data_IF_583558373939
#
_entry.id   IF_583558373939
#
_cell.length_a   1.000
_cell.length_b   1.000
_cell.length_c   1.000
_cell.angle_alpha   90.00
_cell.angle_beta   90.00
_cell.angle_gamma   90.00
#
_symmetry.space_group_name_H-M   'P 1'
#
loop_
_entity.id
_entity.type
_entity.pdbx_description
1 polymer ?
#
# COMPACT_ATOMS: atom_id res chain seq x y z
N UNK A 1 -11.51 -87.07 37.87
CA UNK A 1 -11.98 -85.40 37.47
C UNK A 1 -11.87 -84.73 36.68
N UNK A 2 -13.34 -84.48 35.83
CA UNK A 2 -13.47 -83.34 34.63
C UNK A 2 -13.80 -82.03 34.92
N UNK A 3 -12.80 -80.85 34.58
CA UNK A 3 -13.31 -79.31 35.19
C UNK A 3 -14.49 -79.44 34.30
N UNK A 4 -15.52 -78.76 34.39
CA UNK A 4 -16.78 -77.79 34.23
C UNK A 4 -16.30 -76.51 33.58
N UNK A 5 -15.92 -76.79 32.27
CA UNK A 5 -16.42 -74.99 31.51
C UNK A 5 -17.66 -74.22 31.72
N UNK A 6 -17.74 -73.48 32.71
CA UNK A 6 -18.89 -72.52 32.77
C UNK A 6 -18.95 -71.71 31.43
N UNK A 7 -20.02 -71.52 30.62
CA UNK A 7 -20.16 -71.09 29.16
C UNK A 7 -20.97 -69.87 29.97
N UNK A 8 -20.49 -68.39 30.04
CA UNK A 8 -21.12 -67.30 30.35
C UNK A 8 -22.03 -67.06 29.02
N UNK A 9 -23.14 -67.39 29.00
CA UNK A 9 -23.83 -66.94 28.11
C UNK A 9 -24.03 -65.05 28.17
N UNK A 10 -23.69 -64.30 27.39
CA UNK A 10 -23.68 -63.06 27.97
C UNK A 10 -25.42 -62.73 27.29
N UNK A 11 -26.25 -62.81 27.54
CA UNK A 11 -28.04 -62.87 26.67
C UNK A 11 -27.64 -61.26 26.24
N UNK A 12 -27.49 -60.80 25.31
CA UNK A 12 -27.57 -59.29 24.62
C UNK A 12 -29.24 -59.08 24.57
N UNK A 13 -29.64 -58.62 25.69
CA UNK A 13 -30.81 -57.93 25.59
C UNK A 13 -31.28 -56.84 24.17
N UNK A 14 -32.01 -57.39 23.68
CA UNK A 14 -32.64 -56.92 22.27
C UNK A 14 -33.18 -55.08 22.77
N UNK A 15 -32.58 -54.13 22.17
CA UNK A 15 -32.95 -52.85 21.99
C UNK A 15 -34.56 -52.38 21.73
N UNK A 16 -34.70 -51.64 22.64
CA UNK A 16 -36.39 -51.84 22.47
C UNK A 16 -36.60 -50.34 21.36
N UNK A 17 -37.55 -50.15 20.48
CA UNK A 17 -37.84 -49.08 19.07
C UNK A 17 -37.87 -47.69 19.45
N UNK A 18 -37.99 -47.28 21.22
CA UNK A 18 -38.42 -46.18 21.87
C UNK A 18 -36.98 -46.01 21.95
N UNK A 19 -36.07 -47.04 22.61
CA UNK A 19 -35.02 -46.68 23.29
C UNK A 19 -33.44 -46.48 22.65
N UNK A 20 -33.91 -46.73 21.08
CA UNK A 20 -33.20 -46.56 19.67
C UNK A 20 -33.97 -44.97 19.25
N UNK A 21 -35.29 -44.99 19.03
CA UNK A 21 -35.76 -43.23 18.91
C UNK A 21 -35.18 -42.04 19.72
N UNK A 22 -35.36 -42.61 21.28
CA UNK A 22 -34.57 -41.48 22.11
C UNK A 22 -33.42 -41.40 21.69
N UNK A 23 -32.32 -42.61 21.52
CA UNK A 23 -31.36 -42.20 21.57
C UNK A 23 -31.04 -41.10 20.02
N UNK A 24 -31.48 -41.78 19.03
CA UNK A 24 -31.44 -40.51 17.92
C UNK A 24 -31.40 -39.36 18.13
N UNK A 25 -32.70 -38.98 18.42
CA UNK A 25 -33.26 -37.96 19.21
C UNK A 25 -32.24 -37.19 20.09
N UNK A 26 -31.37 -37.79 20.86
CA UNK A 26 -30.29 -37.08 22.20
C UNK A 26 -29.23 -36.48 20.31
N UNK A 27 -28.79 -37.65 19.97
CA UNK A 27 -27.71 -37.80 18.75
C UNK A 27 -28.06 -36.41 17.91
N UNK A 28 -29.30 -36.39 17.15
CA UNK A 28 -29.23 -35.28 16.46
C UNK A 28 -29.44 -33.77 17.30
N UNK A 29 -29.29 -33.85 18.74
CA UNK A 29 -29.85 -32.18 19.26
C UNK A 29 -28.51 -31.92 19.60
N UNK A 30 -27.54 -33.08 20.51
CA UNK A 30 -26.12 -32.69 20.67
C UNK A 30 -25.34 -32.52 19.80
N UNK A 31 -25.78 -33.18 18.26
CA UNK A 31 -24.73 -33.32 16.58
C UNK A 31 -24.96 -31.81 16.19
N UNK A 32 -26.49 -31.02 16.70
CA UNK A 32 -26.69 -29.42 16.07
C UNK A 32 -26.17 -28.56 16.76
N UNK A 33 -25.90 -28.47 17.88
CA UNK A 33 -25.59 -27.70 18.79
C UNK A 33 -23.85 -27.88 18.36
N UNK A 34 -23.51 -29.33 18.48
CA UNK A 34 -22.23 -28.93 18.35
C UNK A 34 -21.50 -28.58 17.08
N UNK A 35 -22.26 -28.50 15.55
CA UNK A 35 -22.22 -28.31 14.78
C UNK A 35 -21.69 -26.52 14.89
N UNK A 36 -22.80 -25.73 15.22
CA UNK A 36 -23.14 -24.34 15.61
C UNK A 36 -21.43 -24.17 16.38
N UNK A 37 -21.03 -24.92 17.66
CA UNK A 37 -19.82 -24.26 18.20
C UNK A 37 -19.16 -24.20 17.41
N UNK A 38 -18.64 -25.40 16.41
CA UNK A 38 -17.59 -26.09 15.71
C UNK A 38 -17.39 -24.96 14.42
N UNK A 39 -18.49 -24.21 14.10
CA UNK A 39 -18.28 -23.18 13.26
C UNK A 39 -17.73 -21.79 13.64
N UNK A 40 -18.09 -21.66 14.47
CA UNK A 40 -17.51 -20.08 15.49
C UNK A 40 -16.18 -20.38 15.87
N UNK A 41 -16.08 -21.07 16.99
CA UNK A 41 -14.48 -22.15 16.75
C UNK A 41 -13.49 -21.81 15.69
N UNK A 42 -13.74 -22.29 14.65
CA UNK A 42 -13.09 -22.97 13.50
C UNK A 42 -13.06 -21.04 12.75
N UNK A 43 -14.10 -20.42 12.81
CA UNK A 43 -14.05 -19.03 12.28
C UNK A 43 -12.93 -18.42 13.03
N UNK A 44 -13.41 -18.61 14.48
CA UNK A 44 -12.20 -17.59 15.26
C UNK A 44 -10.51 -17.38 15.23
N UNK A 45 -10.72 -19.06 15.26
CA UNK A 45 -9.01 -19.86 14.94
C UNK A 45 -8.65 -19.21 13.62
N UNK A 46 -9.39 -19.32 12.71
CA UNK A 46 -9.20 -18.40 11.17
C UNK A 46 -8.72 -17.17 11.30
N UNK A 47 -9.81 -16.60 12.10
CA UNK A 47 -9.19 -15.27 12.32
C UNK A 47 -8.01 -14.78 12.72
N UNK A 48 -7.73 -15.41 14.15
CA UNK A 48 -6.30 -15.35 15.18
C UNK A 48 -5.28 -15.80 14.06
N UNK A 49 -5.07 -16.47 13.13
CA UNK A 49 -4.07 -17.38 12.24
C UNK A 49 -3.87 -16.43 11.05
N UNK A 50 -5.01 -15.50 10.67
CA UNK A 50 -5.26 -14.87 9.97
C UNK A 50 -4.03 -13.38 10.31
N UNK A 51 -4.46 -12.95 11.76
CA UNK A 51 -4.09 -11.46 12.00
C UNK A 51 -2.60 -11.92 12.40
N UNK A 52 -2.08 -13.11 12.61
CA UNK A 52 -0.96 -13.38 13.03
C UNK A 52 0.23 -13.27 11.55
N UNK A 53 -0.76 -13.68 10.02
CA UNK A 53 -0.11 -13.81 9.27
C UNK A 53 0.25 -12.13 8.85
N UNK A 54 -1.09 -11.88 9.30
CA UNK A 54 -1.39 -10.23 8.54
C UNK A 54 -0.29 -8.96 9.39
N UNK A 55 0.22 -9.37 10.95
CA UNK A 55 1.01 -8.91 11.51
C UNK A 55 2.30 -8.89 11.07
N UNK A 56 2.77 -10.69 10.65
CA UNK A 56 3.93 -10.45 9.97
C UNK A 56 4.16 -9.83 9.11
N UNK A 57 3.29 -9.82 8.10
CA UNK A 57 3.33 -8.72 6.84
C UNK A 57 3.41 -7.19 7.33
N UNK A 58 3.21 -6.95 8.07
CA UNK A 58 3.05 -5.39 8.44
C UNK A 58 4.23 -5.25 9.03
N UNK A 59 4.64 -6.13 9.48
CA UNK A 59 6.19 -6.05 10.42
C UNK A 59 7.22 -5.78 9.63
N UNK A 60 7.35 -6.61 8.22
CA UNK A 60 8.75 -6.54 7.26
C UNK A 60 8.31 -4.89 6.74
N UNK A 61 6.57 -5.04 6.19
CA UNK A 61 6.70 -3.52 5.26
C UNK A 61 6.89 -2.35 6.54
N UNK A 62 6.89 -2.66 7.26
CA UNK A 62 7.18 -1.28 8.46
C UNK A 62 8.33 -0.46 8.39
N UNK A 63 9.26 -2.08 8.52
CA UNK A 63 10.81 -2.08 8.88
C UNK A 63 11.42 -1.13 7.17
N UNK A 64 10.60 -2.24 5.81
CA UNK A 64 10.94 -1.83 5.03
C UNK A 64 10.76 -0.35 4.99
N UNK A 65 9.65 0.40 5.17
CA UNK A 65 9.25 2.18 5.04
C UNK A 65 10.34 2.68 5.79
N UNK A 66 10.71 2.66 6.84
CA UNK A 66 11.77 2.90 7.84
C UNK A 66 13.03 3.25 7.34
N UNK A 67 13.34 2.30 6.22
CA UNK A 67 14.69 2.55 5.55
C UNK A 67 15.00 3.30 4.89
N UNK A 68 13.32 4.13 4.11
CA UNK A 68 13.57 5.28 3.10
C UNK A 68 13.91 6.76 4.38
N UNK A 69 13.14 6.33 5.39
CA UNK A 69 13.44 7.99 5.92
C UNK A 69 15.17 8.57 6.15
N UNK A 70 15.75 7.40 6.15
CA UNK A 70 17.20 7.37 6.55
C UNK A 70 17.84 7.79 4.75
N UNK A 71 17.08 7.15 3.64
CA UNK A 71 18.34 6.86 2.39
C UNK A 71 18.92 8.21 2.30
N UNK A 72 19.86 8.22 1.61
CA UNK A 72 20.73 9.12 1.13
C UNK A 72 19.98 9.39 -0.93
N UNK A 73 19.67 10.38 -0.85
CA UNK A 73 18.81 10.62 -2.79
C UNK A 73 20.26 11.20 -3.32
N UNK A 74 20.80 10.13 -4.09
CA UNK A 74 22.02 10.74 -5.29
C UNK A 74 21.44 11.14 -6.46
N UNK A 75 20.85 12.31 -6.62
CA UNK A 75 20.19 13.32 -7.93
C UNK A 75 21.09 13.48 -8.27
N UNK A 76 21.66 12.89 -10.26
CA UNK A 76 22.19 13.84 -10.72
C UNK A 76 21.41 14.33 -11.88
N UNK A 77 22.10 15.16 -12.87
CA UNK A 77 21.14 15.69 -13.73
C UNK A 77 20.85 15.24 -14.97
N UNK A 78 20.23 14.73 -15.44
CA UNK A 78 20.15 13.95 -16.85
C UNK A 78 21.16 14.19 -17.52
N UNK A 79 21.80 13.14 -18.66
CA UNK A 79 22.28 13.93 -19.60
C UNK A 79 21.83 14.91 -20.72
N UNK A 80 22.71 16.03 -21.12
CA UNK A 80 22.14 16.77 -21.95
C UNK A 80 21.25 18.04 -21.76
N UNK A 81 21.17 17.99 -19.96
CA UNK A 81 20.53 19.28 -19.53
C UNK A 81 21.91 20.23 -19.61
N UNK A 82 21.96 21.12 -20.63
CA UNK A 82 23.25 22.48 -20.61
C UNK A 82 22.95 22.95 -18.81
N UNK A 83 23.92 23.26 -18.37
CA UNK A 83 24.08 24.19 -16.98
C UNK A 83 22.53 25.38 -16.92
N UNK A 84 21.93 25.59 -16.09
CA UNK A 84 21.10 26.66 -16.22
C UNK A 84 22.52 27.90 -15.31
N UNK A 85 23.06 28.51 -16.89
CA UNK A 85 23.17 29.87 -16.53
C UNK A 85 21.72 30.81 -16.07
N UNK A 86 21.67 31.07 -14.97
CA UNK A 86 21.28 32.59 -14.76
C UNK A 86 21.18 33.71 -15.99
N UNK A 87 20.05 33.81 -17.10
CA UNK A 87 20.57 34.45 -18.51
C UNK A 87 20.12 35.77 -17.56
N UNK A 88 20.92 36.62 -17.30
CA UNK A 88 21.04 37.77 -16.92
C UNK A 88 19.97 38.74 -17.46
N UNK A 89 18.77 38.97 -17.34
CA UNK A 89 17.63 40.05 -18.36
C UNK A 89 16.78 38.90 -19.07
N UNK A 90 16.39 37.76 -19.09
CA UNK A 90 15.40 36.85 -19.64
C UNK A 90 14.81 36.07 -18.55
N UNK A 91 15.72 35.78 -17.32
CA UNK A 91 15.78 34.80 -16.58
C UNK A 91 13.95 35.65 -15.82
N UNK A 92 12.78 35.68 -16.44
CA UNK A 92 11.82 35.91 -15.64
C UNK A 92 11.82 35.05 -14.12
N UNK A 93 12.17 35.37 -12.61
CA UNK A 93 12.07 34.27 -12.34
C UNK A 93 10.81 33.72 -11.68
N UNK A 94 10.82 32.55 -12.02
CA UNK A 94 9.96 32.06 -11.74
C UNK A 94 9.33 32.11 -9.84
N UNK A 95 9.65 32.53 -9.59
CA UNK A 95 9.51 33.15 -7.89
C UNK A 95 8.02 33.96 -8.42
N UNK A 96 6.96 34.05 -7.42
CA UNK A 96 5.95 35.08 -7.33
C UNK A 96 6.73 36.55 -7.47
N UNK A 97 5.56 37.11 -8.31
CA UNK A 97 6.33 38.54 -8.72
C UNK A 97 5.82 39.95 -7.54
N UNK A 98 5.27 38.98 -6.03
CA UNK A 98 4.31 39.36 -5.14
C UNK A 98 5.53 39.08 -4.39
N UNK A 99 5.58 39.86 -3.29
CA UNK A 99 7.11 40.00 -2.01
C UNK A 99 6.18 38.89 -0.91
N UNK A 100 5.58 38.11 -0.74
CA UNK A 100 4.56 37.45 -0.08
C UNK A 100 5.39 35.91 0.50
N UNK A 101 5.16 35.12 -0.85
CA UNK A 101 5.51 33.86 -0.95
C UNK A 101 7.29 33.48 -1.34
N UNK A 102 8.13 34.25 -1.40
CA UNK A 102 9.65 33.85 -1.28
C UNK A 102 9.63 32.46 -1.07
N UNK A 103 9.33 31.34 -1.41
CA UNK A 103 10.09 29.77 -1.16
C UNK A 103 11.47 30.20 -0.89
N UNK A 104 11.86 29.66 0.37
CA UNK A 104 13.47 29.86 0.89
C UNK A 104 14.19 28.81 -0.11
N UNK A 105 15.38 28.73 -1.18
CA UNK A 105 15.51 27.75 -1.55
C UNK A 105 16.15 26.47 -0.93
N UNK A 106 15.73 26.11 0.21
CA UNK A 106 15.78 25.01 1.13
C UNK A 106 14.32 24.50 0.88
N UNK A 107 13.88 24.93 1.14
CA UNK A 107 11.92 23.92 0.59
C UNK A 107 12.08 23.62 -0.71
N UNK A 108 12.86 24.19 -1.36
CA UNK A 108 12.64 23.42 -2.90
C UNK A 108 13.15 22.51 -3.28
N UNK A 109 14.31 22.14 -2.85
CA UNK A 109 15.70 21.23 -2.54
C UNK A 109 15.07 20.09 -1.68
N UNK A 110 14.26 20.61 -0.60
CA UNK A 110 13.45 19.17 -0.15
C UNK A 110 12.16 18.76 -0.65
N UNK A 111 11.99 19.79 -1.53
CA UNK A 111 10.23 19.24 -2.10
C UNK A 111 10.84 18.32 -3.16
N UNK A 112 11.91 18.71 -3.74
CA UNK A 112 12.61 17.77 -4.96
C UNK A 112 12.91 16.20 -4.18
N UNK A 113 13.61 16.22 -3.17
CA UNK A 113 13.78 15.05 -2.44
C UNK A 113 12.74 14.35 -1.91
N UNK A 114 12.00 15.10 -1.44
CA UNK A 114 10.73 14.23 -1.04
C UNK A 114 9.94 13.34 -2.35
N UNK A 115 9.77 14.17 -3.26
CA UNK A 115 9.21 13.37 -4.46
C UNK A 115 9.89 11.95 -5.31
N UNK A 116 11.59 12.69 -5.16
CA UNK A 116 12.26 11.73 -5.90
C UNK A 116 12.58 10.28 -4.98
N UNK A 117 11.92 10.89 -3.92
CA UNK A 117 11.88 9.39 -2.37
C UNK A 117 10.13 8.91 -2.83
N UNK A 118 9.51 9.50 -2.97
CA UNK A 118 8.32 8.51 -3.45
C UNK A 118 8.25 8.14 -4.56
N UNK A 119 8.72 8.43 -5.57
CA UNK A 119 8.58 7.84 -7.25
C UNK A 119 9.59 6.69 -6.70
N UNK A 120 11.02 6.52 -5.64
CA UNK A 120 11.34 5.51 -5.73
C UNK A 120 11.31 4.54 -4.78
N UNK A 121 10.18 5.15 -3.91
CA UNK A 121 9.79 4.12 -2.97
C UNK A 121 8.42 3.36 -3.79
N UNK A 122 7.51 3.77 -4.54
CA UNK A 122 7.03 3.45 -5.72
C UNK A 122 7.59 2.14 -6.81
N UNK A 123 8.52 2.40 -7.09
CA UNK A 123 9.11 1.59 -7.72
C UNK A 123 9.75 0.24 -7.43
N UNK A 124 9.98 0.46 -5.65
CA UNK A 124 10.84 -0.67 -4.98
C UNK A 124 9.91 -0.99 -4.15
N UNK A 125 8.52 -0.53 -4.24
CA UNK A 125 7.80 -1.58 -3.25
C UNK A 125 5.71 -1.37 -4.08
N UNK A 126 5.93 -1.93 -5.24
CA UNK A 126 4.89 -1.63 -6.12
C UNK A 126 3.72 -1.91 -5.65
N UNK A 127 2.00 -1.37 -5.32
CA UNK A 127 1.10 -1.72 -4.95
C UNK A 127 -0.37 -2.14 -5.87
N UNK A 128 -0.10 -1.32 -7.03
CA UNK A 128 0.03 -1.60 -8.38
C UNK A 128 0.83 -2.06 -9.75
N UNK A 129 0.49 -2.54 -10.87
CA UNK A 129 0.86 -2.76 -12.10
C UNK A 129 1.79 -1.94 -12.77
N UNK A 130 1.16 -0.65 -12.57
CA UNK A 130 1.36 1.07 -13.13
C UNK A 130 2.00 1.46 -12.80
N UNK A 131 2.75 1.18 -11.53
CA UNK A 131 3.91 1.56 -10.79
C UNK A 131 5.59 1.10 -10.75
N UNK A 132 5.53 -0.18 -11.81
CA UNK A 132 6.38 -0.45 -12.09
C UNK A 132 6.99 0.61 -13.65
N UNK A 133 7.77 1.15 -13.35
CA UNK A 133 8.32 2.03 -14.75
C UNK A 133 9.58 1.59 -15.57
N UNK A 134 9.53 1.49 -16.50
CA UNK A 134 10.56 1.43 -17.41
C UNK A 134 12.02 2.51 -16.83
N UNK A 135 11.56 3.46 -16.97
CA UNK A 135 13.02 4.36 -16.56
C UNK A 135 13.25 4.34 -15.04
N UNK A 136 14.36 5.14 -14.73
CA UNK A 136 14.80 5.35 -13.52
C UNK A 136 13.76 6.55 -12.72
N UNK A 137 13.61 7.06 -11.32
CA UNK A 137 12.75 7.78 -10.82
C UNK A 137 13.23 8.95 -11.73
N UNK A 138 12.17 9.79 -12.57
CA UNK A 138 12.47 11.00 -13.08
C UNK A 138 11.30 11.55 -12.42
N UNK A 139 12.00 13.02 -11.96
CA UNK A 139 11.01 14.15 -11.93
C UNK A 139 11.28 15.46 -12.57
N UNK A 140 10.70 16.07 -12.95
CA UNK A 140 10.59 17.05 -13.76
C UNK A 140 10.22 18.38 -13.10
N UNK A 141 11.17 19.62 -13.33
CA UNK A 141 11.16 19.92 -12.19
C UNK A 141 10.98 21.74 -12.06
N UNK A 142 9.48 21.60 -12.65
CA UNK A 142 9.28 22.81 -12.67
C UNK A 142 8.48 23.59 -11.06
N UNK A 143 9.02 22.62 -9.93
CA UNK A 143 8.68 23.49 -8.59
C UNK A 143 9.93 24.26 -8.13
N UNK A 144 11.09 24.15 -8.75
CA UNK A 144 12.27 24.57 -7.94
C UNK A 144 12.75 25.92 -8.55
N UNK A 145 11.54 26.31 -9.30
CA UNK A 145 11.96 27.38 -10.38
C UNK A 145 13.14 27.51 -11.63
N UNK A 146 14.15 26.26 -11.70
CA UNK A 146 14.94 25.79 -12.58
C UNK A 146 14.49 25.72 -13.77
N UNK A 147 15.02 26.76 -14.91
CA UNK A 147 14.54 26.42 -16.11
C UNK A 147 15.47 26.45 -16.97
N UNK A 148 15.82 25.18 -17.72
CA UNK A 148 16.69 25.52 -19.08
C UNK A 148 16.37 26.02 -19.96
N UNK A 149 17.14 27.01 -20.77
CA UNK A 149 16.98 27.80 -22.03
C UNK A 149 17.04 26.54 -23.17
N UNK A 150 16.06 26.67 -23.74
CA UNK A 150 16.15 25.97 -25.09
C UNK A 150 17.00 26.86 -26.18
N UNK A 151 17.90 26.14 -27.23
CA UNK A 151 18.07 26.94 -28.23
C UNK A 151 17.12 27.80 -29.12
N UNK A 152 16.04 28.14 -29.03
CA UNK A 152 15.04 28.76 -29.38
C UNK A 152 14.49 30.22 -28.24
N UNK A 153 15.07 29.61 -26.85
CA UNK A 153 14.44 30.73 -26.44
C UNK A 153 13.63 30.34 -25.31
N UNK A 154 12.64 29.15 -25.33
CA UNK A 154 11.55 28.51 -24.70
C UNK A 154 11.93 27.95 -23.30
N UNK A 155 11.44 28.03 -22.58
CA UNK A 155 11.73 27.84 -21.51
C UNK A 155 11.63 26.22 -21.08
N UNK A 156 12.33 25.23 -20.65
CA UNK A 156 12.12 24.10 -20.83
C UNK A 156 12.56 23.66 -19.44
N UNK A 157 11.64 22.55 -18.88
CA UNK A 157 11.73 22.21 -17.65
C UNK A 157 13.14 20.94 -17.74
N UNK A 158 13.94 21.33 -16.21
CA UNK A 158 15.42 20.68 -15.89
C UNK A 158 14.89 19.09 -15.93
N UNK A 159 15.29 18.16 -16.32
CA UNK A 159 14.81 16.64 -16.13
C UNK A 159 15.50 16.36 -15.25
N UNK A 160 15.42 15.69 -13.25
CA UNK A 160 16.03 15.78 -12.59
C UNK A 160 15.67 14.14 -12.57
N UNK A 161 17.07 13.10 -12.64
CA UNK A 161 16.79 11.57 -12.23
C UNK A 161 17.57 11.32 -10.88
N UNK A 162 17.07 10.65 -10.41
CA UNK A 162 17.79 9.78 -9.69
C UNK A 162 18.54 8.39 -10.20
N UNK A 163 19.48 7.85 -9.86
CA UNK A 163 20.30 6.43 -10.10
C UNK A 163 18.68 5.23 -9.64
N UNK A 164 18.32 4.55 -10.56
CA UNK A 164 17.66 3.36 -10.24
C UNK A 164 17.95 2.83 -9.07
N UNK A 165 17.49 2.19 -8.28
CA UNK A 165 17.23 1.68 -6.93
C UNK A 165 17.77 -0.02 -7.72
N UNK A 166 19.01 -1.02 -7.34
CA UNK A 166 19.45 -1.86 -7.55
C UNK A 166 17.92 -3.02 -7.28
N UNK A 167 16.97 -2.60 -6.19
CA UNK A 167 16.01 -3.25 -5.52
C UNK A 167 14.92 -3.06 -6.97
N UNK A 168 14.60 -2.08 -7.18
CA UNK A 168 13.64 -1.70 -8.71
C UNK A 168 13.80 -3.03 -9.71
N UNK A 169 15.23 -2.81 -10.00
CA UNK A 169 15.63 -3.33 -11.34
C UNK A 169 15.58 -4.76 -10.68
N UNK A 170 15.91 -5.63 -9.81
CA UNK A 170 15.92 -6.77 -9.27
C UNK A 170 14.02 -7.32 -9.65
N UNK A 171 13.48 -6.51 -9.16
CA UNK A 171 12.13 -6.63 -9.08
C UNK A 171 11.50 -6.90 -10.38
N UNK A 172 11.98 -5.82 -11.06
CA UNK A 172 11.81 -5.82 -12.92
C UNK A 172 12.53 -7.37 -13.19
N UNK A 173 13.53 -7.56 -13.30
CA UNK A 173 14.26 -8.76 -13.63
C UNK A 173 13.16 -9.94 -13.13
N UNK A 174 12.94 -9.95 -12.00
CA UNK A 174 11.98 -11.23 -11.47
C UNK A 174 10.31 -11.40 -12.71
N UNK A 175 10.05 -10.15 -12.51
CA UNK A 175 8.51 -9.73 -13.35
C UNK A 175 8.95 -10.20 -14.53
N UNK A 176 9.95 -9.64 -15.41
CA UNK A 176 10.28 -10.01 -16.76
C UNK A 176 10.75 -12.02 -16.84
N UNK A 177 11.21 -12.26 -15.67
CA UNK A 177 11.79 -13.23 -15.83
C UNK A 177 10.58 -14.50 -16.03
N UNK A 178 9.77 -14.04 -14.83
CA UNK A 178 7.72 -14.90 -14.90
C UNK A 178 7.18 -14.33 -16.10
N UNK A 179 6.95 -13.33 -17.05
CA UNK A 179 6.87 -12.90 -18.28
C UNK A 179 7.16 -13.82 -19.13
N UNK A 180 8.44 -14.17 -19.57
CA UNK A 180 9.22 -14.81 -20.12
C UNK A 180 8.30 -16.06 -20.72
N UNK A 181 7.48 -16.82 -19.71
CA UNK A 181 6.63 -17.68 -19.81
C UNK A 181 5.33 -18.06 -20.70
N UNK A 182 5.21 -16.42 -21.49
CA UNK A 182 3.90 -16.21 -22.58
C UNK A 182 4.70 -15.04 -23.23
N UNK A 183 4.22 -16.00 -24.97
CA UNK A 183 4.26 -15.13 -26.28
C UNK A 183 3.48 -13.96 -26.59
N UNK A 184 4.23 -12.62 -26.89
CA UNK A 184 3.28 -11.69 -27.27
C UNK A 184 2.37 -10.59 -26.83
N UNK A 185 3.18 -10.32 -25.60
CA UNK A 185 2.46 -8.74 -24.77
C UNK A 185 3.89 -8.80 -23.46
N UNK A 186 4.08 -7.87 -23.17
CA UNK A 186 5.07 -7.57 -21.88
C UNK A 186 3.94 -8.00 -21.08
N UNK A 187 3.44 -9.56 -21.55
CA UNK A 187 2.32 -10.32 -20.35
C UNK A 187 2.34 -10.29 -18.84
N UNK A 188 3.51 -9.31 -18.16
CA UNK A 188 3.52 -9.39 -16.84
C UNK A 188 2.17 -8.23 -16.39
N UNK A 189 2.05 -7.23 -17.05
CA UNK A 189 1.18 -6.59 -17.24
C UNK A 189 -0.44 -6.76 -17.12
N UNK A 190 -0.48 -7.95 -17.49
CA UNK A 190 -2.09 -8.76 -17.34
C UNK A 190 -2.19 -9.86 -16.50
N UNK A 191 -0.97 -10.55 -16.10
CA UNK A 191 -0.75 -11.22 -14.73
C UNK A 191 -0.86 -11.05 -13.59
N UNK A 192 -0.01 -10.06 -13.35
CA UNK A 192 0.40 -9.45 -11.79
C UNK A 192 -0.28 -8.47 -10.82
N UNK A 193 -1.18 -9.59 -10.04
CA UNK A 193 -1.69 -8.52 -9.19
C UNK A 193 -1.23 -8.28 -8.05
N UNK A 194 -2.27 -7.35 -7.22
CA UNK A 194 -1.81 -6.43 -5.75
C UNK A 194 -1.45 -7.25 -4.89
N UNK A 195 -1.68 -8.50 -4.40
CA UNK A 195 -1.31 -9.93 -3.77
C UNK A 195 0.09 -10.29 -4.00
N UNK A 196 0.13 -11.00 -5.58
CA UNK A 196 1.72 -11.10 -5.83
C UNK A 196 2.86 -9.87 -5.38
N UNK A 197 2.59 -8.83 -6.29
CA UNK A 197 3.42 -7.49 -5.27
C UNK A 197 4.41 -7.66 -4.30
N UNK A 198 2.86 -7.98 -3.30
CA UNK A 198 3.13 -7.88 -1.89
C UNK A 198 4.32 -9.25 -1.87
N UNK A 199 4.08 -10.08 -2.23
CA UNK A 199 4.72 -11.34 -2.22
C UNK A 199 6.45 -10.88 -2.59
N UNK A 200 6.22 -10.47 -3.77
CA UNK A 200 7.68 -10.11 -4.41
C UNK A 200 8.04 -8.92 -3.65
N UNK A 201 7.82 -7.85 -2.64
CA UNK A 201 8.56 -6.89 -1.99
C UNK A 201 8.75 -7.75 -0.52
N UNK A 202 8.49 -8.80 0.13
CA UNK A 202 8.39 -9.44 1.25
C UNK A 202 9.99 -10.27 0.55
N UNK A 203 9.65 -11.16 0.00
CA UNK A 203 10.50 -11.75 -1.00
C UNK A 203 11.65 -11.43 -1.02
N UNK A 204 12.17 -10.06 -1.67
CA UNK A 204 13.21 -8.66 -1.51
C UNK A 204 13.86 -8.61 -0.27
N UNK A 205 12.57 -8.52 0.60
CA UNK A 205 12.99 -8.28 2.31
C UNK A 205 13.55 -9.15 3.19
N UNK A 206 14.48 -8.01 3.76
CA UNK A 206 15.50 -8.63 4.80
C UNK A 206 15.13 -8.07 6.67
N UNK A 207 14.45 -9.30 7.09
CA UNK A 207 13.77 -8.87 8.72
C UNK A 207 15.46 -9.50 9.72
N UNK A 208 15.65 -8.58 10.54
CA UNK A 208 16.63 -9.26 11.91
C UNK A 208 17.89 -9.87 11.05
N UNK A 209 18.65 -9.62 9.81
CA UNK A 209 19.38 -10.25 9.23
C UNK A 209 19.40 -11.51 8.56
N UNK A 210 18.25 -11.91 8.29
CA UNK A 210 17.45 -13.33 7.43
C UNK A 210 16.41 -13.26 6.06
N UNK A 211 16.46 -13.54 5.73
CA UNK A 211 15.22 -13.46 4.56
C UNK A 211 13.64 -13.56 5.52
N UNK A 212 13.21 -12.20 4.78
CA UNK A 212 11.65 -12.38 5.82
C UNK A 212 11.15 -13.16 5.01
N UNK A 213 10.91 -14.06 3.98
CA UNK A 213 10.16 -14.71 3.91
C UNK A 213 10.03 -16.38 4.29
N UNK A 214 10.96 -16.40 5.30
CA UNK A 214 11.34 -17.64 6.14
C UNK A 214 10.54 -17.36 7.85
N UNK A 215 9.84 -16.35 7.38
CA UNK A 215 8.75 -15.98 8.88
C UNK A 215 7.53 -16.91 8.30
N UNK A 216 7.37 -16.91 7.58
CA UNK A 216 6.24 -17.83 6.64
C UNK A 216 5.88 -19.35 6.51
N UNK A 217 4.92 -19.79 6.84
CA UNK A 217 4.77 -21.36 6.72
C UNK A 217 4.26 -21.82 5.27
N UNK A 218 4.39 -22.82 4.99
CA UNK A 218 4.38 -23.32 3.44
C UNK A 218 2.82 -23.11 3.22
N UNK A 219 1.68 -22.67 4.66
CA UNK A 219 0.43 -23.12 4.51
C UNK A 219 -0.30 -21.44 4.04
N UNK A 220 0.81 -20.41 4.65
CA UNK A 220 0.62 -19.30 4.15
C UNK A 220 0.96 -18.63 2.74
N UNK A 221 1.70 -19.50 1.79
CA UNK A 221 2.34 -19.05 0.61
C UNK A 221 1.30 -20.18 -0.50
N UNK A 222 1.22 -19.59 -1.38
CA UNK A 222 0.23 -20.14 -2.34
C UNK A 222 0.15 -19.66 -3.93
N UNK A 223 -0.12 -20.32 -5.03
CA UNK A 223 -0.30 -19.28 -6.22
C UNK A 223 -2.13 -20.19 -6.28
N UNK A 224 -3.35 -19.34 -5.81
CA UNK A 224 -4.21 -18.90 -5.96
C UNK A 224 -5.33 -19.40 -7.40
N UNK A 225 -5.16 -18.64 -8.43
CA UNK A 225 -5.24 -18.91 -9.97
C UNK A 225 -4.38 -19.07 -10.99
N UNK A 226 -3.37 -19.88 -10.80
CA UNK A 226 -2.25 -20.66 -11.51
C UNK A 226 -1.21 -20.17 -12.26
N UNK A 227 -1.09 -18.85 -12.27
CA UNK A 227 -0.26 -18.20 -13.80
C UNK A 227 1.14 -18.49 -13.01
N UNK A 228 1.73 -19.30 -11.63
CA UNK A 228 2.88 -19.36 -11.34
C UNK A 228 3.53 -18.41 -10.55
N UNK A 229 2.71 -17.25 -10.45
CA UNK A 229 2.97 -16.40 -9.07
C UNK A 229 2.56 -16.50 -7.53
N UNK A 230 3.38 -16.49 -6.61
CA UNK A 230 2.94 -17.04 -5.47
C UNK A 230 2.26 -15.60 -4.82
N UNK A 231 1.48 -16.12 -3.88
CA UNK A 231 0.74 -14.88 -2.77
C UNK A 231 0.51 -15.15 -1.74
N UNK A 232 0.61 -14.15 -0.41
CA UNK A 232 0.19 -15.10 0.81
C UNK A 232 -1.27 -15.10 1.10
N UNK A 233 -1.39 -16.16 1.35
CA UNK A 233 -2.86 -16.52 2.03
C UNK A 233 -3.23 -16.47 3.17
N UNK A 234 -4.63 -16.27 3.61
CA UNK A 234 -4.83 -16.12 4.80
C UNK A 234 -5.65 -17.33 5.02
N UNK A 235 -5.99 -17.72 6.21
CA UNK A 235 -6.42 -18.89 6.61
C UNK A 235 -8.04 -19.18 5.89
N UNK A 236 -8.79 -18.71 5.02
CA UNK A 236 -9.17 -19.03 4.42
C UNK A 236 -9.03 -19.35 2.64
N UNK A 237 -7.63 -19.63 2.89
CA UNK A 237 -6.73 -19.47 1.48
C UNK A 237 -7.12 -18.25 0.40
N UNK A 238 -7.54 -17.03 0.52
CA UNK A 238 -7.92 -16.09 -0.16
C UNK A 238 -6.74 -15.35 0.01
N UNK A 239 -6.71 -14.56 -1.04
CA UNK A 239 -5.03 -13.93 -1.31
C UNK A 239 -4.93 -12.45 -0.10
N UNK A 240 -4.06 -12.20 0.40
CA UNK A 240 -4.06 -10.87 1.22
C UNK A 240 -3.42 -9.78 0.31
N UNK A 241 -3.95 -8.67 0.37
CA UNK A 241 -3.66 -7.54 -0.36
C UNK A 241 -3.02 -6.42 0.08
N UNK A 242 -2.49 -5.26 -0.24
CA UNK A 242 -2.08 -4.45 0.41
C UNK A 242 -2.25 -2.96 0.02
N UNK A 243 -2.09 -2.14 0.26
CA UNK A 243 -2.33 -0.64 -0.08
C UNK A 243 -0.90 0.34 0.54
N UNK A 244 0.31 0.45 -0.17
CA UNK A 244 1.16 1.14 0.05
C UNK A 244 0.92 2.70 0.78
N UNK A 245 -0.12 3.65 0.23
CA UNK A 245 -0.37 4.58 1.01
C UNK A 245 -1.79 4.91 1.51
N UNK A 246 -2.32 4.37 2.21
CA UNK A 246 -4.02 4.33 2.77
C UNK A 246 -4.18 5.42 2.47
N UNK A 247 -4.64 6.58 2.04
CA UNK A 247 -4.59 7.94 2.68
C UNK A 247 -6.16 8.21 2.42
N UNK A 248 -7.40 7.52 1.99
CA UNK A 248 -8.56 7.30 2.57
C UNK A 248 -9.07 6.57 3.66
N UNK A 249 -8.16 6.24 4.43
CA UNK A 249 -8.37 4.80 5.48
C UNK A 249 -8.64 5.96 6.58
N UNK A 250 -9.84 5.53 7.38
CA UNK A 250 -9.86 6.45 8.37
C UNK A 250 -8.78 6.11 9.79
N UNK A 251 -8.56 7.36 9.85
CA UNK A 251 -7.88 6.89 11.59
C UNK A 251 -6.13 6.48 10.80
N UNK A 252 -5.80 6.94 10.01
CA UNK A 252 -3.94 6.50 9.71
C UNK A 252 -3.44 8.35 10.12
N UNK A 253 -4.14 9.10 10.82
CA UNK A 253 -3.60 10.35 10.93
C UNK A 253 -2.82 9.98 12.76
N UNK A 254 -2.71 9.12 13.19
CA UNK A 254 -2.90 8.53 14.65
C UNK A 254 -1.65 7.38 14.93
N UNK A 255 -0.77 7.32 13.43
CA UNK A 255 0.01 5.88 13.67
C UNK A 255 1.10 6.28 14.00
N UNK A 256 2.11 5.65 14.46
CA UNK A 256 3.56 5.74 15.03
C UNK A 256 4.04 4.50 14.58
N UNK A 257 5.25 4.24 14.02
CA UNK A 257 5.63 2.83 14.19
C UNK A 257 5.88 2.34 15.08
N UNK A 258 6.49 2.97 16.27
CA UNK A 258 6.17 1.96 17.36
C UNK A 258 5.25 2.09 18.30
N UNK A 259 4.68 0.55 18.26
CA UNK A 259 2.91 0.45 19.36
C UNK A 259 3.45 0.29 20.87
N UNK A 260 4.64 0.07 20.76
CA UNK A 260 4.67 0.29 22.61
C UNK A 260 5.08 1.02 23.15
N UNK A 261 5.32 2.87 22.92
CA UNK A 261 5.45 3.91 23.35
C UNK A 261 4.21 4.19 24.28
N UNK A 262 4.38 4.20 25.55
CA UNK A 262 2.88 4.51 26.18
C UNK A 262 2.90 5.95 26.29
N UNK A 263 3.51 7.21 25.82
CA UNK A 263 3.23 8.42 25.52
C UNK A 263 1.94 8.55 25.08
N UNK A 264 1.35 7.80 23.85
CA UNK A 264 0.65 7.84 23.18
C UNK A 264 -0.77 7.94 23.68
N UNK A 265 -1.38 7.79 24.92
CA UNK A 265 -2.41 7.95 25.42
C UNK A 265 -2.41 8.68 26.60
N UNK A 266 -1.66 9.67 26.79
CA UNK A 266 -1.55 10.73 28.14
C UNK A 266 -1.99 12.00 27.62
N UNK A 267 -2.04 12.32 26.72
CA UNK A 267 -1.92 13.97 26.50
C UNK A 267 -3.20 13.78 25.04
N UNK A 268 -4.31 14.41 25.46
CA UNK A 268 -5.21 14.60 24.31
C UNK A 268 -5.39 15.95 23.54
N UNK A 269 -3.85 15.29 22.85
CA UNK A 269 -3.55 16.57 21.48
C UNK A 269 -3.43 15.52 20.65
N UNK A 270 -4.99 15.65 19.65
CA UNK A 270 -5.37 15.48 18.92
C UNK A 270 -4.68 16.61 17.31
N UNK A 271 -3.90 17.04 17.67
CA UNK A 271 -3.08 18.42 16.74
C UNK A 271 -1.82 18.45 16.31
N UNK A 272 -0.99 17.20 16.91
CA UNK A 272 0.72 16.81 16.63
C UNK A 272 0.23 15.88 15.20
N UNK A 273 -0.54 16.70 14.42
CA UNK A 273 -0.45 15.99 13.27
C UNK A 273 1.15 15.36 12.63
N UNK A 274 1.30 14.20 13.11
CA UNK A 274 2.95 13.51 12.58
C UNK A 274 3.19 14.09 11.16
N UNK A 275 4.25 14.98 12.07
CA UNK A 275 4.91 15.36 10.42
C UNK A 275 5.46 14.56 9.73
N UNK A 276 5.08 14.07 8.19
CA UNK A 276 5.66 12.87 7.59
C UNK A 276 6.63 12.86 7.44
N UNK A 277 7.47 11.38 7.96
CA UNK A 277 8.91 11.33 8.77
C UNK A 277 9.74 11.28 6.95
N UNK A 278 8.94 11.31 6.00
CA UNK A 278 9.72 11.36 4.68
C UNK A 278 9.48 12.73 4.22
N UNK A 279 8.81 13.68 5.10
CA UNK A 279 9.03 14.95 4.68
C UNK A 279 9.15 16.06 6.11
N UNK A 280 10.28 16.05 6.75
CA UNK A 280 10.30 16.40 8.15
C UNK A 280 10.25 18.28 7.94
N UNK A 281 10.21 18.77 6.74
CA UNK A 281 10.55 20.02 6.64
C UNK A 281 9.08 20.84 5.83
N UNK A 282 8.17 19.60 5.93
CA UNK A 282 6.75 20.37 4.86
C UNK A 282 6.89 20.67 3.75
N UNK A 283 7.99 20.14 3.25
CA UNK A 283 8.04 20.90 1.58
C UNK A 283 6.79 20.25 0.97
N UNK A 284 6.37 19.39 1.45
CA UNK A 284 4.79 18.53 0.12
C UNK A 284 4.67 19.47 -0.20
N UNK A 285 4.03 19.59 -1.60
CA UNK A 285 2.97 20.12 -2.12
C UNK A 285 1.36 20.28 -1.68
N UNK A 286 1.34 19.18 -1.27
CA UNK A 286 0.37 18.72 -0.16
C UNK A 286 -0.16 19.66 0.75
N UNK A 287 0.77 20.28 1.69
CA UNK A 287 0.68 21.11 2.93
C UNK A 287 0.37 22.80 2.26
N UNK A 288 0.36 22.97 0.93
CA UNK A 288 0.41 23.87 0.62
C UNK A 288 -1.13 24.53 -0.13
N UNK A 289 -2.15 23.83 -0.15
CA UNK A 289 -3.35 23.92 -0.94
C UNK A 289 -4.45 24.38 -0.38
N UNK A 290 -4.19 26.37 -0.47
CA UNK A 290 -5.28 26.62 -0.23
C UNK A 290 -6.89 26.93 -0.97
N UNK A 291 -7.41 26.12 -0.88
CA UNK A 291 -9.10 26.72 -1.33
C UNK A 291 -9.75 27.94 -1.05
N UNK A 292 -9.51 28.83 -1.78
CA UNK A 292 -9.83 29.83 -1.40
C UNK A 292 -9.95 30.56 -0.15
N UNK A 293 -8.58 30.63 0.77
CA UNK A 293 -8.22 31.20 1.51
C UNK A 293 -8.03 30.16 2.52
N UNK A 294 -9.11 29.16 2.36
CA UNK A 294 -8.64 28.31 3.85
C UNK A 294 -7.94 26.87 3.10
N UNK A 295 -6.99 26.77 4.01
CA UNK A 295 -6.31 25.53 3.97
C UNK A 295 -7.30 24.29 4.12
N UNK A 296 -7.04 23.85 2.90
CA UNK A 296 -8.29 22.57 2.85
C UNK A 296 -7.90 21.10 2.72
N UNK A 297 -6.38 21.19 2.84
CA UNK A 297 -5.17 20.24 2.82
C UNK A 297 -4.39 20.40 4.23
N UNK A 298 -4.44 19.83 5.11
CA UNK A 298 -3.56 19.18 5.89
C UNK A 298 -3.24 17.73 5.73
N UNK A 299 -2.52 17.35 4.65
CA UNK A 299 -1.75 15.96 4.82
C UNK A 299 -1.76 15.44 5.84
N UNK A 300 -1.85 14.48 6.80
CA UNK A 300 -1.42 13.62 7.38
C UNK A 300 -0.18 12.77 7.58
N UNK A 301 0.37 12.46 8.36
CA UNK A 301 1.76 11.61 7.73
C UNK A 301 1.40 10.57 6.84
N UNK A 302 2.24 10.47 5.84
CA UNK A 302 1.91 9.57 5.19
C UNK A 302 2.10 8.23 5.84
N UNK A 303 0.59 7.40 5.91
CA UNK A 303 0.20 6.16 6.59
C UNK A 303 1.32 5.22 6.14
N UNK A 304 1.22 4.38 7.53
CA UNK A 304 1.62 3.17 7.12
C UNK A 304 1.39 2.33 6.37
N UNK A 305 1.65 1.25 5.13
CA UNK A 305 0.94 1.01 4.54
C UNK A 305 -0.42 -0.34 5.09
N UNK A 306 -1.40 -0.22 4.14
CA UNK A 306 -2.23 -0.83 4.82
C UNK A 306 -2.43 -2.50 4.62
N UNK A 307 -2.29 -3.41 5.30
CA UNK A 307 -2.53 -4.99 4.98
C UNK A 307 -3.97 -5.51 5.26
N UNK A 308 -4.77 -6.00 4.50
CA UNK A 308 -6.16 -6.24 4.81
C UNK A 308 -6.19 -7.88 3.84
N UNK A 309 -6.42 -8.73 4.80
CA UNK A 309 -7.37 -9.93 4.28
C UNK A 309 -9.01 -9.67 4.44
N UNK A 310 -9.33 -10.47 3.31
CA UNK A 310 -10.94 -10.10 3.03
C UNK A 310 -11.72 -11.20 3.61
N UNK A 311 -10.82 -11.90 4.69
CA UNK A 311 -11.50 -12.83 5.21
C UNK A 311 -12.55 -13.94 4.60
N UNK A 312 -13.74 -14.50 4.84
CA UNK A 312 -14.57 -15.25 4.30
C UNK A 312 -15.24 -14.74 3.22
N UNK A 313 -15.88 -13.51 3.11
CA UNK A 313 -16.77 -13.36 1.63
C UNK A 313 -15.69 -12.69 0.48
N UNK A 314 -14.28 -13.09 0.85
CA UNK A 314 -13.54 -13.08 -0.56
C UNK A 314 -13.23 -11.56 -0.94
N UNK A 315 -13.59 -10.69 -0.41
CA UNK A 315 -14.02 -9.04 -1.22
C UNK A 315 -13.72 -7.82 -0.74
N UNK A 316 -12.52 -7.55 -1.06
CA UNK A 316 -11.96 -6.23 -0.16
C UNK A 316 -13.23 -5.22 0.21
N UNK A 317 -13.86 -4.93 1.31
CA UNK A 317 -14.43 -3.98 1.63
C UNK A 317 -13.69 -2.72 1.55
N UNK A 318 -12.23 -2.31 1.22
CA UNK A 318 -11.30 -1.13 1.12
C UNK A 318 -11.24 -0.90 0.05
N UNK A 319 -10.88 0.26 -1.12
CA UNK A 319 -10.10 0.51 -1.92
C UNK A 319 -8.93 0.58 -1.98
N UNK A 320 -8.51 -0.66 -2.88
CA UNK A 320 -7.02 -1.16 -3.40
C UNK A 320 -6.68 -0.42 -4.80
N UNK A 321 -7.51 -0.09 -5.09
CA UNK A 321 -7.42 0.40 -6.84
C UNK A 321 -8.06 1.75 -6.87
N UNK A 322 -7.44 2.97 -7.73
CA UNK A 322 -8.33 3.80 -8.44
C UNK A 322 -8.85 3.52 -9.25
N UNK A 323 -10.26 4.41 -9.14
CA UNK A 323 -11.64 3.83 -10.28
C UNK A 323 -10.27 4.65 -11.77
N UNK A 324 -10.70 3.94 -12.81
CA UNK A 324 -10.44 4.56 -14.10
C UNK A 324 -11.01 5.75 -14.45
N UNK A 325 -12.08 5.72 -14.06
CA UNK A 325 -13.34 6.91 -14.36
C UNK A 325 -13.00 8.39 -13.61
N UNK A 326 -11.61 8.39 -12.30
CA UNK A 326 -11.83 9.70 -11.54
C UNK A 326 -10.75 10.63 -13.09
N UNK A 327 -11.12 11.26 -13.20
CA UNK A 327 -10.55 11.63 -14.72
C UNK A 327 -10.48 13.21 -14.65
N UNK A 328 -10.42 13.71 -13.55
CA UNK A 328 -9.82 15.09 -12.81
C UNK A 328 -10.73 15.37 -11.51
N UNK A 329 -9.79 16.02 -10.87
CA UNK A 329 -10.30 16.51 -9.38
C UNK A 329 -9.62 17.66 -9.92
N UNK A 330 -10.10 19.47 -10.00
CA UNK A 330 -9.67 20.43 -10.00
C UNK A 330 -8.40 20.28 -11.51
N UNK A 331 -7.42 21.14 -10.77
CA UNK A 331 -6.37 21.11 -11.75
C UNK A 331 -5.62 19.88 -11.72
N UNK A 332 -5.52 18.53 -10.87
CA UNK A 332 -5.01 17.47 -10.70
C UNK A 332 -5.95 16.45 -11.29
N UNK A 333 -4.92 15.21 -12.33
CA UNK A 333 -5.53 14.58 -12.94
C UNK A 333 -4.68 13.03 -13.14
N UNK A 334 -5.46 12.03 -13.03
CA UNK A 334 -4.60 10.75 -13.04
C UNK A 334 -4.11 10.86 -14.58
N UNK A 335 -3.05 10.05 -15.15
CA UNK A 335 -2.68 10.02 -16.49
C UNK A 335 -3.62 8.25 -16.80
N UNK A 336 -4.05 9.14 -17.92
CA UNK A 336 -5.00 8.20 -18.41
C UNK A 336 -4.06 6.57 -18.18
N UNK A 337 -4.81 5.43 -18.25
CA UNK A 337 -4.70 4.47 -17.73
C UNK A 337 -3.83 3.96 -16.64
N UNK A 338 -3.65 5.16 -15.49
CA UNK A 338 -3.14 4.82 -14.10
C UNK A 338 -4.35 4.36 -12.92
N UNK A 339 -4.12 3.28 -12.72
CA UNK A 339 -4.82 2.99 -11.45
C UNK A 339 -4.30 3.53 -9.82
N UNK A 340 -3.36 3.79 -9.92
CA UNK A 340 -2.71 4.22 -8.93
C UNK A 340 -1.78 5.47 -8.58
N UNK A 341 -1.74 6.25 -7.51
CA UNK A 341 -1.67 7.10 -7.11
C UNK A 341 0.23 7.73 -7.78
N UNK A 342 0.87 6.80 -8.57
CA UNK A 342 2.12 6.81 -8.71
C UNK A 342 2.40 7.89 -9.93
N UNK A 343 1.13 7.96 -10.73
CA UNK A 343 1.11 8.80 -12.11
C UNK A 343 -0.03 9.83 -11.47
N UNK A 344 0.21 10.78 -10.96
CA UNK A 344 -0.74 12.09 -10.81
C UNK A 344 -0.01 12.91 -11.36
N UNK A 345 -0.85 13.58 -12.55
CA UNK A 345 -0.72 14.59 -13.21
C UNK A 345 -0.81 16.10 -12.61
N UNK A 346 0.13 16.78 -11.96
CA UNK A 346 -0.21 18.28 -11.36
C UNK A 346 0.16 19.49 -12.14
N UNK A 347 -0.76 20.30 -11.99
CA UNK A 347 -0.60 21.73 -12.76
C UNK A 347 0.63 22.07 -11.87
N UNK A 348 1.58 22.90 -12.85
CA UNK A 348 2.51 23.18 -12.75
C UNK A 348 2.29 25.05 -12.59
N UNK A 349 2.56 25.77 -11.27
CA UNK A 349 2.55 26.66 -10.48
C UNK A 349 2.48 27.91 -12.02
N UNK A 350 3.90 27.52 -12.95
CA UNK A 350 4.33 28.40 -13.62
C UNK A 350 3.50 28.21 -15.76
N UNK A 351 2.34 27.57 -15.20
CA UNK A 351 2.18 27.05 -16.54
C UNK A 351 1.11 28.26 -17.19
N UNK A 352 2.43 28.74 -18.28
CA UNK A 352 1.74 29.75 -19.49
C UNK A 352 1.20 29.15 -19.92
N UNK A 353 0.26 27.85 -20.21
CA UNK A 353 -0.65 27.22 -21.34
C UNK A 353 -0.04 26.55 -22.10
N UNK A 354 1.12 25.95 -22.60
CA UNK A 354 1.85 25.56 -23.03
C UNK A 354 2.84 24.32 -22.45
N UNK A 355 3.15 24.10 -21.37
CA UNK A 355 4.26 23.51 -20.54
C UNK A 355 3.74 21.56 -21.19
N UNK A 356 4.50 21.21 -20.95
CA UNK A 356 3.63 19.29 -20.70
C UNK A 356 3.41 19.17 -18.80
N UNK A 357 2.61 18.71 -18.37
CA UNK A 357 1.92 18.65 -17.01
C UNK A 357 3.04 17.71 -16.42
N UNK A 358 3.44 18.40 -15.38
CA UNK A 358 4.20 17.08 -14.40
C UNK A 358 3.49 15.75 -14.39
N UNK A 359 3.91 14.79 -14.41
CA UNK A 359 3.40 13.46 -13.57
C UNK A 359 4.48 12.96 -12.32
N UNK A 360 3.85 12.71 -11.26
CA UNK A 360 4.62 12.34 -10.02
C UNK A 360 3.65 11.52 -9.27
N UNK A 361 4.37 11.17 -8.36
CA UNK A 361 3.84 10.26 -7.38
C UNK A 361 2.82 11.57 -6.31
N UNK A 362 1.70 10.96 -6.08
CA UNK A 362 0.73 12.15 -5.35
C UNK A 362 -0.04 11.01 -4.38
N UNK A 363 0.54 10.57 -2.76
CA UNK A 363 -0.69 9.63 -2.11
C UNK A 363 -1.70 10.30 -1.65
N UNK A 364 -2.23 11.49 -1.54
CA UNK A 364 -3.35 12.28 -0.99
C UNK A 364 -4.19 12.29 -2.53
N UNK A 365 -3.82 11.92 -3.91
CA UNK A 365 -4.84 12.03 -4.71
C UNK A 365 -5.88 10.79 -4.68
N UNK A 366 -7.31 10.90 -5.30
CA UNK A 366 -8.18 12.28 -5.32
C UNK A 366 -8.62 12.98 -3.77
N UNK A 367 -7.65 14.25 -4.47
CA UNK A 367 -7.77 15.14 -3.34
C UNK A 367 -9.17 15.95 -2.54
N UNK A 368 -10.01 16.27 -3.38
CA UNK A 368 -11.40 17.00 -3.03
C UNK A 368 -12.03 15.87 -1.85
N UNK A 369 -11.89 14.13 -2.37
CA UNK A 369 -12.66 13.62 -1.60
C UNK A 369 -11.86 12.34 -1.04
N UNK A 370 -12.06 12.36 0.57
CA UNK A 370 -11.30 11.03 0.68
C UNK A 370 -11.95 9.85 0.94
N UNK A 371 -12.54 9.98 0.76
CA UNK A 371 -13.87 8.45 0.01
C UNK A 371 -13.24 7.53 -1.06
N UNK A 372 -12.96 8.65 -2.16
CA UNK A 372 -12.40 7.86 -3.12
C UNK A 372 -10.72 7.59 -3.12
N UNK A 373 -10.00 7.88 -2.42
CA UNK A 373 -8.63 7.72 -2.24
C UNK A 373 -8.18 6.37 -2.17
N UNK A 374 -7.27 5.88 -2.42
CA UNK A 374 -6.73 4.32 -1.81
C UNK A 374 -6.97 4.24 -0.62
N UNK A 375 -7.26 3.30 0.09
CA UNK A 375 -7.49 2.55 1.05
C UNK A 375 -9.10 3.04 1.97
N UNK A 376 -9.68 3.72 1.29
CA UNK A 376 -10.82 4.43 1.24
C UNK A 376 -12.18 3.02 1.77
N UNK A 377 -12.93 3.25 2.66
CA UNK A 377 -14.17 2.41 3.11
C UNK A 377 -15.10 2.04 1.73
N UNK A 378 -14.90 1.26 0.87
CA UNK A 378 -16.16 1.42 -0.31
C UNK A 378 -17.27 0.91 0.28
N UNK A 379 -17.16 -0.25 1.01
CA UNK A 379 -18.43 -1.22 1.38
C UNK A 379 -18.19 -1.21 3.29
N UNK A 380 -18.94 -0.68 3.96
CA UNK A 380 -18.88 -0.80 5.48
C UNK A 380 -19.35 -2.09 6.10
N UNK A 381 -20.45 -3.44 5.22
CA UNK A 381 -20.75 -4.24 5.32
C UNK A 381 -20.00 -5.66 4.89
N UNK A 382 -18.79 -5.21 3.67
CA UNK A 382 -18.06 -5.96 3.13
C UNK A 382 -16.85 -5.79 4.41
N UNK A 383 -16.32 -4.29 4.41
CA UNK A 383 -15.38 -3.77 5.72
C UNK A 383 -15.66 -5.00 7.09
N UNK A 384 -16.83 -5.23 7.74
CA UNK A 384 -17.21 -5.47 9.11
C UNK A 384 -15.78 -7.18 9.23
N UNK A 385 -15.99 -7.86 7.89
CA UNK A 385 -15.28 -9.12 7.60
C UNK A 385 -13.59 -8.80 7.69
N UNK A 386 -13.56 -7.79 6.90
CA UNK A 386 -12.16 -7.73 6.50
C UNK A 386 -11.55 -7.49 7.86
N UNK A 387 -9.87 -8.63 8.04
CA UNK A 387 -8.92 -8.21 8.70
C UNK A 387 -7.87 -7.80 8.33
N UNK A 388 -7.60 -6.49 9.04
CA UNK A 388 -6.57 -5.55 8.69
C UNK A 388 -5.68 -5.50 10.21
N UNK A 389 -4.18 -5.29 9.34
CA UNK A 389 -3.08 -4.52 10.71
C UNK A 389 -3.52 -3.57 11.70
N UNK A 390 -4.65 -2.49 11.03
CA UNK A 390 -5.23 -1.23 11.90
C UNK A 390 -5.86 -1.83 13.41
N UNK A 391 -6.41 -2.97 12.58
CA UNK A 391 -7.76 -3.33 13.21
C UNK A 391 -6.96 -4.64 14.46
N UNK A 392 -5.89 -5.12 14.11
CA UNK A 392 -5.42 -5.79 15.10
C UNK A 392 -4.17 -5.10 16.28
N UNK A 393 -3.89 -4.01 16.22
CA UNK A 393 -3.39 -2.77 16.68
C UNK A 393 -4.48 -2.12 17.69
N UNK A 394 -5.50 -2.38 17.68
CA UNK A 394 -5.75 -1.69 18.73
C UNK A 394 -6.81 -0.33 18.43
N UNK A 395 -6.77 -0.34 17.26
CA UNK A 395 -6.72 0.83 16.41
C UNK A 395 -8.86 1.45 16.25
N UNK A 396 -9.55 -0.02 16.06
CA UNK A 396 -10.93 -0.33 15.77
C UNK A 396 -11.69 -0.87 17.31
N UNK A 397 -11.89 -0.60 18.44
CA UNK A 397 -12.60 -0.86 19.17
C UNK A 397 -13.77 0.21 19.34
#
# INVERSE_FOLDING_TARGET
MKPSKQKNRNMSQGLTLVELLVSISLITVVSGMFLVAYRQASAEASNIRTQSTIRKISEVLVSRMQEYENYPINYARAPGNIFAVPIPGNAKEALPANNDEFEPKGILLERLRVMLLREMIVQEMPDHQTDIKDTAPIVKNYWTGLVAPRPNGTPWPVEVTASESPRAARLRARLIQAASVLPNQPAWRTIVNNPELLYLVVEDSILNGSPAIELFGKTEIGDTDGDGLLEFLDSYRKPIYWVRWPTGFPDTIRFHPDLLDPSFNRDGFSNYAFSDPLDPRKADPGYRIKQNGTPVFKPSAIAFPLVISTGLDGTPGVRIELEAGLQRQGRYRLRAGSSSTSDVVMPVPYDQGGQAPLVMCDPWFPRDDSSLRLGAITNAKLFEDDITNYSINGAYQ
#
